data_IF_268554779058
#
_entry.id   IF_268554779058
#
_cell.length_a   1.000
_cell.length_b   1.000
_cell.length_c   1.000
_cell.angle_alpha   90.00
_cell.angle_beta   90.00
_cell.angle_gamma   90.00
#
_symmetry.space_group_name_H-M   'P 1'
#
loop_
_entity.id
_entity.type
_entity.pdbx_description
1 polymer ?
#
# COMPACT_ATOMS: atom_id res chain seq x y z
N UNK A 1 1.39 34.01 -16.46
CA UNK A 1 0.87 33.95 -14.55
C UNK A 1 -0.48 33.98 -14.86
N UNK A 2 -1.18 33.11 -13.86
CA UNK A 2 -2.32 32.38 -13.61
C UNK A 2 -2.64 33.41 -12.65
N UNK A 3 -3.78 34.26 -12.57
CA UNK A 3 -4.48 34.90 -12.32
C UNK A 3 -5.20 34.47 -11.26
N UNK A 4 -4.68 34.10 -9.59
CA UNK A 4 -5.51 33.10 -8.84
C UNK A 4 -6.63 33.78 -8.58
N UNK A 5 -7.97 33.12 -8.89
CA UNK A 5 -9.57 33.64 -8.98
C UNK A 5 -9.38 33.08 -7.25
N UNK A 6 -10.18 33.74 -6.63
CA UNK A 6 -10.46 33.78 -5.18
C UNK A 6 -11.25 32.75 -5.10
N UNK A 7 -12.19 31.60 -6.14
CA UNK A 7 -12.24 30.59 -5.55
C UNK A 7 -11.25 29.57 -5.53
N UNK A 8 -10.07 29.79 -6.48
CA UNK A 8 -8.71 28.71 -6.15
C UNK A 8 -8.19 28.83 -5.06
N UNK A 9 -8.25 29.94 -4.40
CA UNK A 9 -7.28 30.22 -3.53
C UNK A 9 -8.30 29.75 -2.15
N UNK A 10 -9.67 29.56 -2.37
CA UNK A 10 -10.13 29.59 -1.11
C UNK A 10 -10.63 28.06 -1.02
N UNK A 11 -10.97 27.17 -2.57
CA UNK A 11 -9.91 25.65 -2.27
C UNK A 11 -8.64 25.38 -2.18
N UNK A 12 -7.83 26.35 -2.05
CA UNK A 12 -6.52 25.87 -1.59
C UNK A 12 -6.54 25.76 -0.54
N UNK A 13 -7.37 27.03 0.19
CA UNK A 13 -7.47 27.03 1.95
C UNK A 13 -8.18 25.96 2.45
N UNK A 14 -9.25 25.51 1.88
CA UNK A 14 -9.69 24.44 2.20
C UNK A 14 -9.59 23.17 2.44
N UNK A 15 -8.34 22.80 1.75
CA UNK A 15 -7.38 21.49 1.40
C UNK A 15 -6.31 21.98 2.29
N UNK A 16 -5.74 22.74 2.52
CA UNK A 16 -5.08 22.70 3.88
C UNK A 16 -5.54 22.63 5.00
N UNK A 17 -6.82 23.31 5.62
CA UNK A 17 -7.22 23.07 6.16
C UNK A 17 -7.98 21.68 6.73
N UNK A 18 -8.44 20.83 5.65
CA UNK A 18 -8.86 19.78 6.34
C UNK A 18 -8.10 18.66 6.23
N UNK A 19 -7.02 18.87 5.45
CA UNK A 19 -5.66 18.23 5.57
C UNK A 19 -4.87 18.67 6.88
N UNK A 20 -4.62 19.95 7.84
CA UNK A 20 -4.48 19.62 9.08
C UNK A 20 -5.18 19.27 10.16
N UNK A 21 -6.34 19.30 9.93
CA UNK A 21 -7.67 18.96 10.88
C UNK A 21 -7.33 16.86 10.55
N UNK A 22 -7.45 16.49 9.57
CA UNK A 22 -7.06 14.76 9.47
C UNK A 22 -5.88 14.65 10.36
N UNK A 23 -5.23 15.07 10.08
CA UNK A 23 -3.44 14.89 10.87
C UNK A 23 -3.49 15.16 12.68
N UNK A 24 -4.07 16.41 12.74
CA UNK A 24 -4.11 16.68 13.97
C UNK A 24 -5.63 17.23 14.85
N UNK A 25 -6.22 16.18 14.41
CA UNK A 25 -7.73 15.56 15.54
C UNK A 25 -7.82 15.28 16.70
N UNK A 26 -8.34 15.71 17.52
CA UNK A 26 -9.30 16.99 18.04
C UNK A 26 -8.35 18.27 17.71
N UNK A 27 -8.60 19.30 16.95
CA UNK A 27 -7.83 20.77 16.96
C UNK A 27 -9.18 21.58 16.65
N UNK A 28 -8.52 22.70 17.68
CA UNK A 28 -9.46 24.08 17.42
C UNK A 28 -9.38 25.13 16.30
N UNK A 29 -10.37 26.15 16.14
CA UNK A 29 -9.78 26.91 15.17
C UNK A 29 -8.60 27.78 14.75
N UNK A 30 -8.55 27.91 16.33
CA UNK A 30 -7.10 29.05 16.94
C UNK A 30 -6.08 28.51 16.54
N UNK A 31 -6.07 27.18 16.99
CA UNK A 31 -4.85 26.37 16.63
C UNK A 31 -4.46 25.98 15.19
N UNK A 32 -5.62 26.20 14.21
CA UNK A 32 -5.99 25.62 13.12
C UNK A 32 -5.10 27.47 12.58
N UNK A 33 -5.30 28.27 12.92
CA UNK A 33 -5.42 30.01 12.45
C UNK A 33 -3.68 29.54 12.77
N UNK A 34 -3.56 29.48 13.88
CA UNK A 34 -1.62 29.29 13.80
C UNK A 34 -0.48 28.55 13.00
N UNK A 35 -1.25 27.26 12.93
CA UNK A 35 -0.25 26.75 12.23
C UNK A 35 -0.55 26.65 10.92
N UNK A 36 -1.66 26.94 10.25
CA UNK A 36 -1.62 27.43 8.96
C UNK A 36 -1.41 29.04 8.12
N UNK A 37 -0.93 29.34 9.34
CA UNK A 37 -0.96 31.07 8.79
C UNK A 37 -1.78 32.13 8.41
N UNK A 38 -3.50 31.41 8.15
CA UNK A 38 -4.55 32.10 7.72
C UNK A 38 -5.26 32.33 8.96
N UNK A 39 -6.11 33.86 8.33
CA UNK A 39 -6.65 34.76 9.85
C UNK A 39 -7.76 34.06 10.21
N UNK A 40 -8.35 34.03 11.41
CA UNK A 40 -9.27 33.64 12.07
C UNK A 40 -10.30 33.75 11.14
N UNK A 41 -11.09 34.87 10.54
CA UNK A 41 -12.11 34.76 9.78
C UNK A 41 -12.51 33.85 8.73
N UNK A 42 -10.89 33.84 7.66
CA UNK A 42 -10.59 32.91 6.64
C UNK A 42 -10.95 31.40 7.31
N UNK A 43 -10.16 31.06 8.04
CA UNK A 43 -10.40 29.96 9.21
C UNK A 43 -11.88 29.38 9.29
N UNK A 44 -12.43 30.51 10.17
CA UNK A 44 -13.81 30.22 10.62
C UNK A 44 -14.92 30.01 9.15
N UNK A 45 -14.58 30.72 8.02
CA UNK A 45 -15.59 30.74 7.13
C UNK A 45 -15.26 29.27 6.11
N UNK A 46 -13.73 28.40 6.10
CA UNK A 46 -13.79 27.77 5.90
C UNK A 46 -13.92 26.42 6.62
N UNK A 47 -14.06 26.60 7.59
CA UNK A 47 -14.20 25.48 8.69
C UNK A 47 -15.84 25.20 8.64
N UNK A 48 -16.21 26.22 8.25
CA UNK A 48 -18.02 26.08 8.18
C UNK A 48 -18.45 25.58 7.24
N UNK A 49 -17.71 25.79 6.07
CA UNK A 49 -18.02 24.91 4.58
C UNK A 49 -17.37 23.69 4.41
N UNK A 50 -16.40 23.61 5.54
CA UNK A 50 -16.40 21.82 5.88
C UNK A 50 -17.52 20.99 6.37
N UNK A 51 -17.82 22.00 7.43
CA UNK A 51 -18.75 21.92 8.30
C UNK A 51 -20.34 21.21 7.21
N UNK A 52 -20.75 21.71 6.36
CA UNK A 52 -22.36 22.08 5.58
C UNK A 52 -21.43 21.16 4.34
N UNK A 53 -20.72 20.37 4.10
CA UNK A 53 -20.05 19.39 3.45
C UNK A 53 -19.97 17.78 4.53
N UNK A 54 -20.56 18.05 5.84
CA UNK A 54 -20.36 16.59 6.61
C UNK A 54 -18.92 15.99 6.52
N UNK A 55 -17.37 17.06 6.69
CA UNK A 55 -16.41 16.14 6.78
C UNK A 55 -15.91 16.63 7.92
N UNK A 56 -16.39 17.27 8.79
CA UNK A 56 -16.01 18.06 9.80
C UNK A 56 -17.31 18.64 10.72
N UNK A 57 -16.76 18.00 12.26
CA UNK A 57 -17.87 18.09 12.78
C UNK A 57 -17.30 19.06 14.10
N UNK A 58 -18.13 19.35 15.14
CA UNK A 58 -17.63 19.99 16.38
C UNK A 58 -17.88 18.99 17.69
N UNK A 59 -17.02 18.78 18.60
CA UNK A 59 -17.01 17.99 19.48
C UNK A 59 -16.77 19.01 20.70
N UNK A 60 -17.21 18.74 21.66
CA UNK A 60 -17.31 19.47 23.07
C UNK A 60 -16.28 20.65 23.08
N UNK A 61 -16.00 21.30 25.05
CA UNK A 61 -14.97 21.99 24.70
C UNK A 61 -13.77 21.59 25.31
N UNK A 62 -12.12 21.70 24.54
CA UNK A 62 -11.26 21.21 24.83
C UNK A 62 -11.11 22.13 26.18
N UNK A 63 -9.63 21.98 26.69
CA UNK A 63 -8.94 22.36 27.81
C UNK A 63 -8.53 24.10 27.51
N UNK A 64 -8.56 24.95 28.38
CA UNK A 64 -7.87 26.49 28.61
C UNK A 64 -7.42 26.29 29.41
N UNK A 65 -5.78 27.18 28.73
CA UNK A 65 -5.26 27.78 29.52
C UNK A 65 -5.15 28.95 30.23
N UNK A 66 -6.34 29.60 29.76
CA UNK A 66 -7.21 30.95 30.38
C UNK A 66 -8.05 31.06 29.26
N UNK A 67 -9.28 31.89 29.87
CA UNK A 67 -9.82 32.36 28.98
C UNK A 67 -11.33 31.20 28.70
N UNK A 68 -12.24 31.45 27.39
CA UNK A 68 -12.70 30.78 26.91
C UNK A 68 -12.79 29.36 26.29
N UNK A 69 -13.06 27.99 26.75
CA UNK A 69 -12.90 26.84 26.45
C UNK A 69 -13.02 26.62 24.74
N UNK A 70 -12.45 26.41 23.97
CA UNK A 70 -12.28 26.21 22.63
C UNK A 70 -12.83 25.17 22.28
N UNK A 71 -13.98 25.30 21.24
CA UNK A 71 -14.59 24.51 20.24
C UNK A 71 -13.78 23.04 19.57
N UNK A 72 -13.55 22.19 19.95
CA UNK A 72 -12.37 21.40 18.85
C UNK A 72 -13.62 20.92 17.79
N UNK A 73 -12.37 20.20 16.79
CA UNK A 73 -13.05 20.05 15.91
C UNK A 73 -12.26 18.53 15.33
N UNK A 74 -13.17 17.53 14.72
CA UNK A 74 -12.65 16.56 14.17
C UNK A 74 -13.26 16.32 12.66
N UNK A 75 -12.79 15.64 12.19
CA UNK A 75 -12.74 14.99 10.59
C UNK A 75 -13.83 13.38 10.87
N UNK A 76 -14.44 13.74 10.13
CA UNK A 76 -15.79 13.26 9.74
C UNK A 76 -15.46 11.94 8.80
N UNK A 77 -14.97 10.78 9.67
CA UNK A 77 -14.50 9.97 8.82
C UNK A 77 -15.10 8.54 8.36
N UNK A 78 -16.70 9.03 9.11
CA UNK A 78 -17.96 7.93 8.47
C UNK A 78 -18.53 8.82 7.45
N UNK A 79 -17.68 9.70 6.87
CA UNK A 79 -18.64 10.61 5.55
C UNK A 79 -18.64 9.89 4.63
N UNK A 80 -18.00 8.91 4.18
CA UNK A 80 -17.95 8.15 2.90
C UNK A 80 -16.91 7.29 3.40
N UNK A 81 -16.95 5.70 2.27
CA UNK A 81 -16.41 4.75 2.05
C UNK A 81 -15.95 4.33 0.93
N UNK A 82 -14.85 3.73 1.11
CA UNK A 82 -13.93 3.38 0.08
C UNK A 82 -13.89 1.79 -0.16
N UNK A 83 -13.65 1.39 -1.00
CA UNK A 83 -13.36 0.02 -1.48
C UNK A 83 -11.92 0.24 -1.85
N UNK A 84 -11.20 -1.17 -1.05
CA UNK A 84 -10.16 -1.84 -1.26
C UNK A 84 -9.62 -3.24 -1.80
N UNK A 85 -9.54 -3.42 -2.96
CA UNK A 85 -9.27 -4.89 -3.18
C UNK A 85 -7.50 -5.29 -3.47
N UNK A 86 -7.45 -6.31 -3.29
CA UNK A 86 -6.34 -6.91 -3.49
C UNK A 86 -6.49 -8.14 -4.32
N UNK A 87 -6.19 -8.41 -5.52
CA UNK A 87 -5.88 -9.58 -6.74
C UNK A 87 -4.97 -10.20 -6.22
N UNK A 88 -4.71 -11.22 -5.78
CA UNK A 88 -3.44 -11.95 -5.43
C UNK A 88 -3.54 -13.20 -6.99
N UNK A 89 -2.63 -13.64 -6.79
CA UNK A 89 -2.16 -15.27 -7.93
C UNK A 89 -3.30 -16.06 -7.59
N UNK A 90 -3.75 -16.19 -6.58
CA UNK A 90 -4.67 -17.50 -5.63
C UNK A 90 -5.84 -17.37 -4.72
N UNK A 91 -5.89 -15.56 -4.87
CA UNK A 91 -6.81 -14.93 -4.00
C UNK A 91 -7.41 -13.48 -4.23
N UNK A 92 -8.62 -13.44 -3.97
CA UNK A 92 -8.97 -11.81 -3.99
C UNK A 92 -9.16 -11.43 -1.99
N UNK A 93 -8.62 -10.51 -1.62
CA UNK A 93 -8.81 -9.88 -0.55
C UNK A 93 -9.31 -8.52 -0.45
N UNK A 94 -10.31 -8.35 -0.65
CA UNK A 94 -11.27 -6.90 -0.16
C UNK A 94 -11.65 -6.62 1.12
N UNK A 95 -11.59 -4.93 1.37
CA UNK A 95 -11.70 -4.44 2.66
C UNK A 95 -12.95 -3.21 1.50
N UNK A 96 -14.20 -2.42 2.70
CA UNK A 96 -14.46 -1.27 3.03
C UNK A 96 -13.69 -0.43 3.97
N UNK A 97 -13.54 0.20 3.81
CA UNK A 97 -12.85 1.55 4.67
C UNK A 97 -13.85 2.63 5.11
N UNK A 98 -13.72 3.37 6.15
CA UNK A 98 -14.15 4.77 6.26
C UNK A 98 -12.77 5.65 5.97
N UNK A 99 -13.28 6.92 5.79
CA UNK A 99 -12.08 7.58 5.28
C UNK A 99 -10.50 8.08 6.37
N UNK A 100 -10.24 7.29 7.30
CA UNK A 100 -9.34 7.23 7.86
C UNK A 100 -8.97 5.78 7.63
N UNK A 101 -9.30 4.92 6.99
CA UNK A 101 -8.52 4.03 6.70
C UNK A 101 -8.67 2.84 7.58
N UNK A 102 -9.93 3.06 8.21
CA UNK A 102 -10.59 1.95 9.27
C UNK A 102 -11.08 0.89 8.78
N UNK A 103 -10.98 -0.15 8.81
CA UNK A 103 -11.63 -1.69 8.01
C UNK A 103 -12.83 -1.86 8.42
N UNK A 104 -14.02 -1.38 8.16
CA UNK A 104 -15.17 -1.83 8.63
C UNK A 104 -15.84 -3.26 7.94
N UNK A 105 -15.58 -3.69 6.43
CA UNK A 105 -16.29 -5.18 6.41
C UNK A 105 -15.11 -5.57 5.81
N UNK A 106 -14.52 -6.81 5.75
CA UNK A 106 -13.67 -7.63 4.82
C UNK A 106 -14.28 -8.43 4.11
N UNK A 107 -13.82 -9.37 3.00
CA UNK A 107 -14.01 -10.41 2.55
C UNK A 107 -12.98 -10.64 1.74
N UNK A 108 -12.50 -12.35 2.02
CA UNK A 108 -11.20 -13.14 1.37
C UNK A 108 -11.74 -14.52 0.29
N UNK A 109 -11.58 -14.23 -0.84
CA UNK A 109 -11.94 -15.43 -1.55
C UNK A 109 -10.50 -16.00 -1.81
N UNK A 110 -10.27 -17.46 -1.85
CA UNK A 110 -9.36 -18.42 -2.85
C UNK A 110 -9.43 -18.57 -3.81
N UNK A 111 -9.16 -18.13 -4.89
CA UNK A 111 -8.81 -19.01 -6.78
C UNK A 111 -8.80 -19.94 -6.39
N UNK A 112 -9.16 -21.17 -7.40
CA UNK A 112 -8.76 -22.38 -8.09
C UNK A 112 -7.74 -21.83 -9.09
N UNK A 113 -8.23 -20.71 -9.96
CA UNK A 113 -8.12 -20.84 -11.52
C UNK A 113 -8.61 -19.00 -11.28
N UNK A 114 -7.76 -18.29 -11.88
CA UNK A 114 -7.56 -16.69 -11.68
C UNK A 114 -7.33 -16.52 -13.08
N UNK A 115 -8.69 -16.28 -14.05
CA UNK A 115 -8.83 -16.05 -14.81
C UNK A 115 -9.88 -14.19 -15.12
N UNK A 116 -9.35 -13.80 -15.97
CA UNK A 116 -10.00 -12.08 -16.10
C UNK A 116 -11.77 -12.99 -16.19
N UNK A 117 -12.27 -13.34 -16.33
CA UNK A 117 -13.99 -13.46 -16.26
C UNK A 117 -13.93 -13.71 -14.79
N UNK A 118 -13.34 -15.32 -14.28
CA UNK A 118 -13.68 -15.64 -12.97
C UNK A 118 -13.62 -14.32 -12.12
N UNK A 119 -12.74 -13.61 -11.90
CA UNK A 119 -12.05 -12.54 -11.18
C UNK A 119 -13.56 -11.18 -11.60
N UNK A 120 -13.71 -11.12 -12.32
CA UNK A 120 -14.39 -10.38 -12.58
C UNK A 120 -15.73 -10.26 -12.18
N UNK A 121 -16.31 -11.41 -12.20
CA UNK A 121 -17.68 -11.96 -11.61
C UNK A 121 -17.96 -11.97 -9.69
N UNK A 122 -16.68 -11.99 -9.28
CA UNK A 122 -16.27 -11.87 -7.72
C UNK A 122 -15.80 -10.98 -7.30
N UNK A 123 -15.08 -9.92 -8.20
CA UNK A 123 -15.49 -8.67 -7.70
C UNK A 123 -16.63 -7.58 -7.73
N UNK A 124 -17.48 -7.85 -8.57
CA UNK A 124 -18.73 -7.60 -8.95
C UNK A 124 -19.30 -7.81 -7.76
N UNK A 125 -19.18 -9.07 -7.58
CA UNK A 125 -20.55 -9.83 -6.20
C UNK A 125 -19.62 -9.17 -4.97
N UNK A 126 -18.15 -9.19 -4.57
CA UNK A 126 -18.15 -8.15 -3.66
C UNK A 126 -18.15 -7.24 -3.28
N UNK A 127 -17.75 -6.22 -4.62
CA UNK A 127 -18.32 -5.19 -4.80
C UNK A 127 -19.67 -4.59 -4.02
N UNK A 128 -21.17 -5.41 -4.27
CA UNK A 128 -21.81 -5.68 -4.11
C UNK A 128 -22.32 -5.81 -3.32
N UNK A 129 -21.77 -6.61 -2.46
CA UNK A 129 -21.99 -7.13 -1.25
C UNK A 129 -21.60 -5.90 -0.01
N UNK A 130 -20.30 -5.26 -0.08
CA UNK A 130 -20.04 -4.08 0.90
C UNK A 130 -20.65 -2.90 0.46
N UNK A 131 -21.28 -3.04 -0.86
CA UNK A 131 -22.38 -1.50 -1.19
C UNK A 131 -23.55 -1.87 -0.23
N UNK A 132 -23.93 -2.94 0.26
CA UNK A 132 -25.30 -3.88 0.42
C UNK A 132 -25.21 -3.61 2.11
N UNK A 133 -24.24 -3.82 2.44
CA UNK A 133 -23.91 -3.60 3.84
C UNK A 133 -23.14 -2.16 4.61
N UNK A 134 -22.54 -1.55 3.50
CA UNK A 134 -21.87 -0.42 3.79
C UNK A 134 -22.86 0.65 4.98
N UNK A 135 -22.32 1.21 6.11
CA UNK A 135 -23.23 1.93 6.98
C UNK A 135 -23.86 3.53 6.04
N UNK A 136 -24.73 3.65 6.62
CA UNK A 136 -25.43 5.14 5.70
C UNK A 136 -24.53 6.23 6.24
N UNK A 137 -24.04 6.91 5.00
CA UNK A 137 -23.30 8.14 5.20
C UNK A 137 -23.36 9.29 4.03
N UNK A 138 -23.07 10.41 4.35
CA UNK A 138 -23.42 11.61 3.49
C UNK A 138 -23.09 11.27 1.70
N UNK A 139 -22.16 10.64 1.70
CA UNK A 139 -21.12 10.33 0.45
C UNK A 139 -21.65 8.97 -0.18
N UNK A 140 -21.80 7.93 0.52
CA UNK A 140 -22.03 6.45 0.26
C UNK A 140 -20.31 6.20 0.20
N UNK A 141 -20.56 5.34 -1.05
CA UNK A 141 -19.29 5.06 -1.46
C UNK A 141 -18.64 5.82 -2.14
N UNK A 142 -16.99 6.21 -2.46
CA UNK A 142 -16.17 7.67 -2.60
C UNK A 142 -15.45 6.26 -4.14
N UNK A 143 -15.49 5.69 -3.93
CA UNK A 143 -14.61 4.85 -4.86
C UNK A 143 -14.11 3.51 -4.85
N UNK A 144 -13.23 2.71 -5.94
CA UNK A 144 -12.62 1.67 -5.50
C UNK A 144 -11.59 1.87 -6.51
N UNK A 145 -10.39 0.66 -5.33
CA UNK A 145 -8.59 0.37 -5.79
C UNK A 145 -9.07 -0.16 -5.65
N UNK A 146 -8.65 -1.25 -7.36
CA UNK A 146 -7.81 -2.49 -7.39
C UNK A 146 -6.50 -2.53 -7.71
N UNK A 147 -5.90 -3.39 -7.20
CA UNK A 147 -4.59 -3.87 -7.02
C UNK A 147 -4.18 -5.03 -7.42
N UNK A 148 -3.60 -5.31 -8.40
CA UNK A 148 -2.92 -6.88 -9.27
C UNK A 148 -1.57 -6.92 -9.35
N UNK A 149 -0.76 -8.30 -9.38
CA UNK A 149 0.33 -8.70 -9.46
C UNK A 149 0.91 -8.90 -10.90
N UNK A 150 1.24 -7.09 -11.32
CA UNK A 150 1.85 -7.19 -12.69
C UNK A 150 1.72 -5.73 -13.27
N UNK A 151 2.18 -5.58 -14.45
CA UNK A 151 2.96 -4.32 -15.70
C UNK A 151 1.29 -3.65 -15.48
N UNK A 152 1.18 -2.41 -14.81
CA UNK A 152 0.20 -1.32 -15.04
C UNK A 152 0.86 -0.45 -15.31
N UNK A 153 0.05 0.26 -16.83
CA UNK A 153 0.46 1.47 -17.82
C UNK A 153 0.19 2.43 -16.90
N UNK A 154 0.29 3.66 -17.56
CA UNK A 154 0.06 5.18 -16.55
C UNK A 154 -1.38 5.30 -17.14
N UNK A 155 -1.78 4.62 -17.89
CA UNK A 155 -3.72 4.96 -18.14
C UNK A 155 -4.32 3.77 -17.08
N UNK A 156 -3.90 3.04 -16.23
CA UNK A 156 -4.07 1.95 -15.31
C UNK A 156 -4.88 0.84 -15.88
N UNK A 157 -4.57 0.75 -18.01
CA UNK A 157 -4.55 -0.90 -17.84
C UNK A 157 -3.97 -1.47 -17.31
N UNK A 158 -4.09 -3.06 -17.28
CA UNK A 158 -2.95 -3.68 -16.73
C UNK A 158 -2.90 -4.76 -18.46
N UNK A 159 -1.32 -4.37 -19.19
CA UNK A 159 -0.70 -4.84 -19.77
C UNK A 159 -0.45 -6.33 -19.43
N UNK A 160 -0.24 -6.39 -18.83
CA UNK A 160 0.65 -8.20 -18.68
C UNK A 160 0.38 -8.59 -16.78
N UNK A 161 -0.27 -10.46 -16.66
CA UNK A 161 0.18 -10.11 -15.29
C UNK A 161 1.19 -11.36 -15.46
N UNK A 162 2.04 -11.70 -14.98
CA UNK A 162 3.30 -13.25 -15.25
C UNK A 162 2.63 -14.34 -14.92
N UNK A 163 2.16 -14.17 -13.52
CA UNK A 163 1.44 -15.27 -12.92
C UNK A 163 0.13 -16.09 -13.26
N UNK A 164 -1.16 -15.39 -13.63
CA UNK A 164 -2.08 -15.68 -14.39
C UNK A 164 -2.03 -15.53 -15.76
N UNK A 165 -1.25 -14.53 -16.70
CA UNK A 165 -1.45 -14.68 -17.92
C UNK A 165 -2.57 -14.08 -18.44
N UNK A 166 -3.00 -12.74 -17.74
CA UNK A 166 -3.70 -11.75 -18.46
C UNK A 166 -3.09 -10.71 -19.27
N UNK A 167 -3.55 -10.34 -20.18
CA UNK A 167 -3.07 -9.86 -21.45
C UNK A 167 -3.79 -8.61 -22.32
N UNK A 168 -3.65 -7.25 -21.61
CA UNK A 168 -4.47 -5.87 -22.34
C UNK A 168 -5.70 -6.16 -21.83
N UNK A 169 -6.30 -6.13 -20.47
CA UNK A 169 -6.96 -5.91 -19.39
C UNK A 169 -7.51 -4.46 -18.80
N UNK A 170 -8.79 -3.96 -19.58
CA UNK A 170 -8.92 -2.64 -19.06
C UNK A 170 -10.16 -3.27 -17.96
N UNK A 171 -9.98 -2.91 -16.88
CA UNK A 171 -10.67 -3.71 -15.62
C UNK A 171 -11.18 -2.45 -15.02
N UNK A 172 -10.26 -1.30 -15.47
CA UNK A 172 -11.17 0.04 -14.80
C UNK A 172 -12.45 0.34 -15.46
N UNK A 173 -12.13 0.68 -16.53
CA UNK A 173 -13.48 0.94 -17.11
C UNK A 173 -15.02 -0.18 -17.13
N UNK A 174 -14.36 -1.59 -17.29
CA UNK A 174 -15.43 -2.30 -16.59
C UNK A 174 -15.75 -2.52 -15.80
N UNK A 175 -15.49 -2.22 -14.58
CA UNK A 175 -15.89 -1.55 -12.81
C UNK A 175 -16.29 -0.58 -12.57
N UNK A 176 -15.87 0.64 -13.68
CA UNK A 176 -16.57 1.71 -13.61
C UNK A 176 -17.80 1.83 -14.38
N UNK A 177 -18.22 1.08 -15.52
CA UNK A 177 -19.47 1.18 -16.13
C UNK A 177 -20.41 0.52 -15.65
N UNK A 178 -19.96 -0.35 -14.67
CA UNK A 178 -20.76 -1.33 -13.45
C UNK A 178 -21.47 -0.53 -12.30
N UNK A 179 -20.48 0.32 -11.65
CA UNK A 179 -20.95 0.51 -10.87
C UNK A 179 -20.70 2.50 -10.13
N UNK A 180 -20.40 2.94 -11.29
CA UNK A 180 -20.34 4.61 -11.57
C UNK A 180 -19.80 5.17 -10.35
N UNK A 181 -18.90 5.38 -10.06
CA UNK A 181 -17.75 5.99 -9.28
C UNK A 181 -16.40 5.39 -9.46
N UNK A 182 -15.36 6.82 -9.24
CA UNK A 182 -14.46 6.55 -9.29
C UNK A 182 -13.84 5.30 -9.51
N UNK A 183 -12.64 4.62 -10.41
CA UNK A 183 -12.26 3.31 -10.31
C UNK A 183 -10.62 3.40 -10.67
N UNK A 184 -9.74 2.93 -9.43
CA UNK A 184 -8.31 2.97 -9.48
C UNK A 184 -7.81 1.74 -10.02
N UNK A 185 -6.58 1.52 -11.10
CA UNK A 185 -6.13 0.12 -11.02
C UNK A 185 -4.83 0.53 -10.21
N UNK A 186 -3.75 -0.67 -9.50
CA UNK A 186 -2.09 0.22 -9.22
C UNK A 186 -1.59 -1.73 -9.48
N UNK A 187 -0.57 -1.45 -9.16
CA UNK A 187 0.51 -2.64 -8.99
C UNK A 187 0.29 -2.75 -7.59
N UNK A 188 0.02 -4.30 -7.51
CA UNK A 188 0.52 -4.76 -5.81
C UNK A 188 1.68 -4.28 -4.77
N UNK A 189 2.48 -4.19 -5.16
CA UNK A 189 3.75 -3.68 -4.35
C UNK A 189 3.51 -2.58 -4.23
N UNK A 190 3.22 -1.53 -5.27
CA UNK A 190 3.21 -0.10 -5.27
C UNK A 190 1.48 0.71 -4.40
N UNK A 191 1.38 -0.64 -4.27
CA UNK A 191 -0.24 -0.05 -3.71
C UNK A 191 0.18 -0.94 -2.37
N UNK A 192 0.99 -1.58 -2.25
CA UNK A 192 1.42 -1.80 -0.55
C UNK A 192 2.46 -1.02 -0.09
N UNK A 193 3.22 -0.09 -0.68
CA UNK A 193 3.94 0.30 -0.47
C UNK A 193 2.73 1.87 0.23
N UNK A 194 1.88 1.95 -0.59
CA UNK A 194 1.13 3.28 -0.15
C UNK A 194 0.80 2.74 0.95
N UNK A 195 0.14 1.77 1.13
CA UNK A 195 -0.87 1.37 2.60
C UNK A 195 0.64 1.78 3.63
N UNK A 196 1.69 1.08 3.52
CA UNK A 196 2.48 1.21 4.25
C UNK A 196 2.96 2.81 4.71
N UNK A 197 2.50 3.61 4.00
CA UNK A 197 3.10 5.21 4.01
C UNK A 197 2.13 5.47 4.47
N UNK A 198 1.05 5.58 4.32
CA UNK A 198 -0.42 6.04 4.80
C UNK A 198 -0.80 5.41 6.18
N UNK A 199 -0.67 4.04 6.27
CA UNK A 199 -1.21 3.58 7.84
C UNK A 199 -0.57 2.57 8.53
N UNK A 200 0.40 2.59 7.78
CA UNK A 200 1.61 1.29 8.64
C UNK A 200 3.14 1.90 8.99
N UNK A 201 4.25 1.18 8.71
CA UNK A 201 4.90 0.91 9.55
C UNK A 201 6.00 2.62 8.71
N UNK A 202 5.90 2.33 7.65
CA UNK A 202 6.06 4.17 7.06
C UNK A 202 5.88 5.36 7.15
N UNK A 203 4.65 5.67 7.80
CA UNK A 203 4.24 6.90 8.22
C UNK A 203 4.93 8.23 8.28
N UNK A 204 6.40 7.95 9.29
CA UNK A 204 7.23 9.02 9.45
C UNK A 204 8.57 9.12 8.52
N UNK A 205 8.18 8.19 7.29
CA UNK A 205 9.47 8.30 6.04
C UNK A 205 8.79 8.59 4.89
N UNK A 206 9.72 9.56 4.45
CA UNK A 206 9.56 10.18 2.84
C UNK A 206 9.49 9.45 1.76
N UNK A 207 11.27 8.57 2.16
CA UNK A 207 11.81 7.51 0.97
C UNK A 207 11.89 6.51 1.37
N UNK A 208 10.91 5.61 0.82
CA UNK A 208 11.18 4.26 0.97
C UNK A 208 10.70 3.06 -0.34
N UNK A 209 11.17 2.00 0.04
CA UNK A 209 10.70 0.79 -0.38
C UNK A 209 9.93 -0.04 0.48
N UNK A 210 9.30 -0.87 -0.38
CA UNK A 210 8.20 -1.74 0.06
C UNK A 210 8.57 -3.28 -0.37
N UNK A 211 9.12 -3.99 0.01
CA UNK A 211 9.73 -5.65 -1.02
C UNK A 211 8.13 -6.39 -0.43
N UNK A 212 7.43 -6.57 -1.31
CA UNK A 212 6.39 -7.69 -1.74
C UNK A 212 7.36 -8.76 -2.05
N UNK A 213 7.71 -9.97 -0.80
CA UNK A 213 8.04 -11.44 -1.11
C UNK A 213 6.98 -12.31 -1.09
N UNK A 214 6.31 -12.72 -2.03
CA UNK A 214 5.62 -13.97 -2.81
C UNK A 214 6.02 -14.85 -3.44
N UNK A 215 4.94 -14.78 -4.61
CA UNK A 215 5.31 -15.86 -5.27
C UNK A 215 6.54 -15.52 -6.40
N UNK A 216 6.50 -14.32 -6.51
CA UNK A 216 7.74 -13.68 -6.97
C UNK A 216 8.21 -12.55 -6.15
N UNK A 217 8.66 -11.15 -6.71
CA UNK A 217 9.71 -10.38 -6.29
C UNK A 217 9.35 -8.81 -6.72
N UNK A 218 8.22 -7.87 -5.90
CA UNK A 218 7.69 -7.09 -6.15
C UNK A 218 8.51 -6.16 -5.66
N UNK A 219 8.48 -4.61 -6.06
CA UNK A 219 8.97 -4.03 -5.65
C UNK A 219 8.13 -2.41 -5.92
N UNK A 220 7.45 -1.76 -4.26
CA UNK A 220 7.10 -0.40 -4.40
C UNK A 220 7.88 0.62 -3.92
N UNK A 221 8.13 1.96 -4.50
CA UNK A 221 8.88 2.93 -4.48
C UNK A 221 8.21 4.04 -4.18
N UNK A 222 8.73 4.26 -3.03
CA UNK A 222 8.35 5.97 -2.69
C UNK A 222 8.80 6.82 -2.42
N UNK A 223 9.11 8.33 -3.21
CA UNK A 223 10.40 9.24 -2.78
C UNK A 223 9.74 9.96 -2.70
N UNK A 224 10.02 11.30 -1.77
CA UNK A 224 9.34 12.48 -1.48
C UNK A 224 7.91 12.29 -0.89
N UNK A 225 7.83 11.30 -0.49
CA UNK A 225 6.17 11.26 -0.04
C UNK A 225 5.40 10.67 -1.32
N UNK A 226 5.96 10.40 -2.54
CA UNK A 226 5.24 10.24 -4.03
C UNK A 226 5.48 9.34 -4.04
N UNK A 227 4.47 8.00 -4.50
CA UNK A 227 4.60 6.75 -5.63
C UNK A 227 5.46 7.09 -6.64
N UNK A 228 6.62 5.91 -6.93
CA UNK A 228 7.54 6.52 -8.21
C UNK A 228 7.43 5.40 -9.32
N UNK A 229 6.42 5.39 -10.38
CA UNK A 229 5.85 4.48 -11.10
C UNK A 229 6.97 4.51 -12.22
N UNK A 230 7.86 5.62 -12.42
CA UNK A 230 8.23 5.53 -13.61
C UNK A 230 7.59 6.15 -14.78
N UNK A 231 8.36 6.15 -16.14
CA UNK A 231 7.52 6.70 -17.35
C UNK A 231 6.45 5.80 -17.66
N UNK A 232 6.38 4.99 -17.88
CA UNK A 232 5.70 3.84 -18.67
C UNK A 232 4.88 3.02 -17.33
N UNK A 233 4.74 3.29 -16.20
CA UNK A 233 4.36 2.74 -14.96
C UNK A 233 5.16 1.52 -14.70
N UNK A 234 5.62 1.22 -14.90
CA UNK A 234 6.68 -0.09 -14.52
C UNK A 234 7.67 -0.08 -13.64
N UNK A 235 7.58 1.12 -12.77
CA UNK A 235 9.19 0.99 -12.00
C UNK A 235 8.83 0.25 -10.63
N UNK A 236 9.85 -0.76 -10.56
CA UNK A 236 9.58 -1.56 -9.50
C UNK A 236 10.34 -2.66 -9.89
N UNK A 237 10.47 -3.30 -11.19
CA UNK A 237 10.96 -4.56 -11.48
C UNK A 237 11.92 -5.20 -11.11
N UNK A 238 12.74 -4.99 -9.70
CA UNK A 238 13.36 -5.35 -9.32
C UNK A 238 13.91 -6.92 -8.83
N UNK A 239 12.65 -7.36 -8.70
CA UNK A 239 12.55 -8.99 -8.95
C UNK A 239 13.87 -9.47 -9.78
N UNK A 240 13.56 -9.01 -10.92
CA UNK A 240 14.33 -9.48 -12.25
C UNK A 240 15.67 -8.74 -12.37
N UNK A 241 16.12 -7.71 -11.37
CA UNK A 241 17.67 -7.51 -11.44
C UNK A 241 18.16 -9.25 -11.31
N UNK A 242 19.41 -8.79 -12.04
CA UNK A 242 20.47 -10.56 -12.20
C UNK A 242 21.18 -9.94 -10.85
N UNK A 243 21.50 -10.98 -10.10
CA UNK A 243 22.27 -11.39 -9.07
C UNK A 243 23.17 -12.33 -9.32
N UNK A 244 23.21 -13.44 -10.18
CA UNK A 244 24.21 -14.28 -11.06
C UNK A 244 23.81 -13.90 -11.99
N UNK A 245 24.71 -13.59 -13.33
CA UNK A 245 25.24 -13.87 -14.59
C UNK A 245 25.00 -14.96 -15.21
N UNK A 246 25.28 -15.97 -14.43
CA UNK A 246 25.88 -17.51 -14.86
C UNK A 246 23.90 -17.98 -14.55
N UNK A 247 23.37 -17.37 -13.52
CA UNK A 247 22.31 -18.30 -12.85
C UNK A 247 21.42 -18.95 -14.29
N UNK A 248 20.24 -19.40 -13.66
CA UNK A 248 19.15 -19.87 -14.02
C UNK A 248 18.26 -18.81 -15.24
N UNK A 249 17.82 -19.67 -16.40
CA UNK A 249 16.87 -18.75 -17.35
C UNK A 249 15.31 -18.65 -16.53
N UNK A 250 15.10 -16.86 -16.73
CA UNK A 250 13.59 -16.66 -16.08
C UNK A 250 13.00 -16.41 -16.93
N UNK A 251 11.41 -16.58 -16.34
CA UNK A 251 10.64 -15.99 -17.32
C UNK A 251 10.57 -14.90 -18.36
N UNK A 252 10.77 -14.00 -17.73
CA UNK A 252 11.21 -12.58 -18.44
C UNK A 252 11.90 -12.63 -19.50
N UNK A 253 12.67 -13.69 -19.72
CA UNK A 253 13.56 -14.05 -20.99
C UNK A 253 15.11 -13.51 -20.22
N UNK A 254 15.25 -12.42 -19.33
CA UNK A 254 16.68 -12.72 -18.59
C UNK A 254 17.16 -13.86 -17.82
N UNK A 255 18.36 -13.99 -17.20
CA UNK A 255 19.01 -15.06 -16.59
C UNK A 255 19.42 -14.51 -15.16
N UNK A 256 19.51 -15.50 -14.08
CA UNK A 256 19.97 -14.91 -12.24
C UNK A 256 18.94 -13.56 -12.29
N UNK A 257 17.90 -13.70 -12.50
CA UNK A 257 17.20 -12.98 -11.98
C UNK A 257 17.02 -13.38 -10.43
N UNK A 258 16.61 -11.99 -9.20
CA UNK A 258 16.60 -12.38 -8.08
C UNK A 258 15.87 -13.02 -7.54
N UNK A 259 14.49 -13.28 -8.16
CA UNK A 259 13.33 -13.46 -7.68
C UNK A 259 13.49 -15.28 -7.97
N UNK A 260 14.31 -15.36 -8.89
CA UNK A 260 14.50 -16.57 -8.67
C UNK A 260 15.48 -17.68 -7.81
N UNK A 261 16.34 -16.77 -6.65
CA UNK A 261 16.72 -17.83 -5.35
C UNK A 261 16.03 -16.64 -4.23
N UNK A 262 15.21 -16.22 -4.46
CA UNK A 262 14.29 -15.50 -3.26
C UNK A 262 12.98 -15.03 -2.94
N UNK A 263 12.05 -15.86 -3.94
CA UNK A 263 10.86 -16.07 -3.56
C UNK A 263 10.25 -17.07 -2.43
N UNK A 264 9.13 -16.79 -2.37
CA UNK A 264 8.25 -18.28 -1.79
C UNK A 264 8.35 -18.72 -2.88
N UNK A 265 8.14 -19.44 -4.06
CA UNK A 265 8.64 -20.38 -5.04
C UNK A 265 9.81 -20.65 -5.25
N UNK A 266 11.05 -19.95 -4.51
CA UNK A 266 12.10 -20.36 -4.54
C UNK A 266 12.99 -21.20 -3.30
N UNK A 267 11.90 -20.88 -2.15
CA UNK A 267 11.77 -20.91 -1.06
C UNK A 267 11.56 -23.24 -1.20
N UNK A 268 9.98 -22.84 -1.48
CA UNK A 268 9.30 -24.06 -1.85
C UNK A 268 10.44 -25.09 -2.50
N UNK A 269 10.86 -24.60 -3.55
CA UNK A 269 10.97 -25.49 -4.43
C UNK A 269 12.59 -26.24 -3.91
N UNK A 270 13.80 -25.32 -2.92
CA UNK A 270 14.39 -25.90 -2.09
C UNK A 270 14.39 -26.55 -1.01
N UNK A 271 13.29 -26.85 -0.49
CA UNK A 271 12.48 -27.84 0.54
C UNK A 271 12.05 -28.95 -0.04
N UNK A 272 11.39 -29.04 -1.75
CA UNK A 272 10.70 -30.13 -2.35
C UNK A 272 11.44 -31.06 -2.74
N UNK A 273 11.56 -32.50 -2.43
CA UNK A 273 11.74 -33.27 -3.20
C UNK A 273 10.62 -34.05 -4.23
N UNK A 274 10.93 -35.41 -4.74
CA UNK A 274 10.10 -35.75 -5.80
C UNK A 274 8.95 -36.93 -4.97
N UNK A 275 9.45 -36.55 -3.27
CA UNK A 275 8.47 -37.70 -2.81
C UNK A 275 7.20 -36.57 -1.79
N UNK A 276 8.39 -35.63 -1.40
CA UNK A 276 7.44 -34.37 -0.29
C UNK A 276 7.37 -33.21 -1.16
N UNK A 277 6.07 -33.19 -0.97
CA UNK A 277 5.63 -31.86 -1.50
C UNK A 277 5.47 -31.32 0.05
N UNK A 278 6.07 -30.04 0.39
CA UNK A 278 5.89 -29.01 1.83
C UNK A 278 4.80 -27.86 1.03
N UNK A 279 3.89 -27.49 1.79
CA UNK A 279 3.64 -26.56 1.84
C UNK A 279 4.02 -25.16 2.36
N UNK A 280 4.27 -23.95 1.77
CA UNK A 280 4.15 -22.50 2.98
C UNK A 280 3.88 -22.61 4.37
N UNK A 281 2.30 -23.18 4.48
CA UNK A 281 2.48 -23.15 6.32
C UNK A 281 3.13 -24.64 7.00
N UNK A 282 3.33 -25.45 6.27
CA UNK A 282 4.53 -26.28 6.63
C UNK A 282 6.31 -25.97 7.30
N UNK A 283 6.52 -25.13 6.05
CA UNK A 283 7.56 -24.15 6.82
C UNK A 283 7.75 -23.89 7.57
N UNK A 284 6.93 -23.09 8.12
CA UNK A 284 6.24 -22.15 9.07
C UNK A 284 6.35 -23.10 10.46
N UNK A 285 5.53 -24.12 10.35
CA UNK A 285 5.44 -24.96 11.25
C UNK A 285 6.88 -25.86 12.13
N UNK A 286 7.51 -26.12 10.72
CA UNK A 286 8.65 -26.36 10.86
C UNK A 286 10.00 -26.03 11.39
N UNK A 287 10.13 -24.56 10.80
CA UNK A 287 10.81 -23.86 11.51
C UNK A 287 10.74 -23.68 13.02
N UNK A 288 9.82 -23.35 13.30
CA UNK A 288 8.70 -23.70 15.00
C UNK A 288 9.43 -24.72 15.75
N UNK A 289 9.56 -25.62 14.77
CA UNK A 289 10.00 -26.90 15.37
C UNK A 289 11.21 -27.31 15.13
N UNK A 290 12.01 -26.36 15.28
CA UNK A 290 14.04 -26.11 15.14
C UNK A 290 14.02 -27.07 13.52
N UNK A 291 13.49 -27.31 12.97
CA UNK A 291 14.39 -28.46 11.95
C UNK A 291 15.09 -28.18 11.25
N UNK A 292 16.44 -28.63 11.41
CA UNK A 292 17.93 -27.83 10.85
C UNK A 292 17.53 -27.73 9.61
N UNK A 293 17.15 -28.38 8.32
CA UNK A 293 16.74 -28.75 7.02
C UNK A 293 16.11 -27.17 6.41
N UNK A 294 15.08 -27.15 7.56
CA UNK A 294 14.30 -25.98 6.99
C UNK A 294 14.76 -24.49 7.46
N UNK A 295 15.52 -24.58 8.60
CA UNK A 295 16.44 -23.79 8.98
C UNK A 295 17.66 -23.07 8.27
N UNK A 296 18.25 -23.97 7.76
CA UNK A 296 19.24 -23.73 6.48
C UNK A 296 18.75 -23.11 5.46
N UNK A 297 17.40 -24.04 4.75
CA UNK A 297 16.62 -23.05 3.35
C UNK A 297 16.28 -21.37 4.06
N UNK A 298 15.93 -21.14 5.41
CA UNK A 298 15.48 -19.84 5.69
C UNK A 298 16.36 -18.99 5.73
N UNK A 299 17.57 -19.25 6.10
CA UNK A 299 18.82 -18.44 6.35
C UNK A 299 19.27 -18.38 4.86
N UNK A 300 19.39 -19.48 3.77
CA UNK A 300 20.05 -19.57 2.83
C UNK A 300 18.96 -18.43 1.98
N UNK A 301 17.48 -18.26 1.88
CA UNK A 301 16.80 -17.51 1.81
C UNK A 301 16.73 -16.20 1.83
N UNK A 302 16.89 -15.78 3.40
CA UNK A 302 17.55 -14.80 3.58
C UNK A 302 18.82 -14.07 3.27
N UNK A 303 19.77 -14.57 3.26
CA UNK A 303 21.08 -14.69 2.30
C UNK A 303 20.68 -14.10 0.97
N UNK A 304 19.71 -14.71 0.21
CA UNK A 304 19.43 -13.92 -0.98
C UNK A 304 18.58 -12.88 -1.43
N UNK A 305 18.29 -12.77 -0.04
CA UNK A 305 16.79 -11.59 -0.12
C UNK A 305 18.39 -10.50 0.50
N UNK A 306 18.71 -10.27 0.92
CA UNK A 306 19.89 -9.64 1.89
C UNK A 306 20.99 -9.00 0.61
N UNK A 307 20.80 -9.70 -0.42
CA UNK A 307 21.53 -9.38 -2.09
C UNK A 307 20.94 -8.12 -2.63
N UNK A 308 19.93 -9.04 -2.91
CA UNK A 308 18.70 -7.82 -3.67
C UNK A 308 18.81 -6.76 -2.71
N UNK A 309 18.52 -6.44 -1.52
CA UNK A 309 18.28 -5.42 -0.54
C UNK A 309 19.13 -4.57 -0.70
N UNK A 310 20.76 -5.52 -0.56
CA UNK A 310 21.65 -4.14 -0.46
C UNK A 310 21.62 -3.38 -1.96
N UNK A 311 21.73 -4.12 -2.99
CA UNK A 311 21.61 -3.49 -4.17
C UNK A 311 20.54 -2.22 -4.43
N UNK A 312 19.33 -2.60 -4.05
CA UNK A 312 18.49 -1.15 -3.70
C UNK A 312 18.94 -0.06 -2.82
N UNK A 313 19.24 -0.54 -1.56
CA UNK A 313 19.87 0.26 -0.81
C UNK A 313 20.92 1.47 -1.05
N UNK A 314 22.03 0.76 -1.77
CA UNK A 314 23.28 0.96 -2.67
C UNK A 314 22.68 2.08 -3.90
N UNK A 315 21.52 1.98 -4.52
CA UNK A 315 20.55 1.89 -5.51
C UNK A 315 19.60 3.72 -4.93
N UNK A 316 19.04 3.20 -4.20
CA UNK A 316 17.90 4.49 -3.79
C UNK A 316 18.33 5.30 -2.12
N UNK A 317 18.89 4.73 -1.33
CA UNK A 317 19.36 5.19 -0.28
C UNK A 317 17.81 5.57 0.54
N UNK A 318 17.24 4.64 0.61
CA UNK A 318 15.60 5.29 1.15
C UNK A 318 15.94 5.02 3.02
N UNK A 319 14.97 5.65 3.87
CA UNK A 319 14.90 5.80 5.41
C UNK A 319 14.91 4.64 5.40
N UNK A 320 13.76 3.94 4.88
CA UNK A 320 13.57 2.49 5.38
C UNK A 320 13.11 1.61 4.30
N UNK A 321 13.61 0.16 4.40
CA UNK A 321 13.19 -1.15 3.18
C UNK A 321 11.52 -1.64 4.34
N UNK A 322 10.68 -1.83 3.89
CA UNK A 322 9.33 -2.84 4.77
C UNK A 322 9.44 -3.68 3.74
N UNK A 323 9.31 -4.78 4.83
CA UNK A 323 9.26 -6.34 4.25
C UNK A 323 8.26 -6.97 4.48
N UNK A 324 7.60 -7.28 3.12
CA UNK A 324 6.34 -8.11 3.35
C UNK A 324 6.45 -9.26 3.03
N UNK A 325 6.04 -10.05 3.94
CA UNK A 325 6.57 -11.66 3.63
C UNK A 325 5.94 -12.48 4.68
N UNK A 326 5.06 -13.93 4.82
CA UNK A 326 4.70 -14.39 6.07
C UNK A 326 5.64 -15.15 6.64
N UNK A 327 6.58 -15.47 6.13
CA UNK A 327 8.01 -15.96 6.98
C UNK A 327 8.81 -15.32 7.72
N UNK A 328 9.33 -14.05 6.93
CA UNK A 328 10.04 -13.09 7.73
C UNK A 328 8.76 -11.98 8.88
N UNK A 329 7.61 -12.27 8.96
CA UNK A 329 6.19 -11.79 9.73
C UNK A 329 6.73 -12.50 11.16
N UNK A 330 7.02 -14.19 10.54
CA UNK A 330 6.81 -15.28 11.53
C UNK A 330 8.06 -15.99 12.12
N UNK A 331 8.99 -15.69 11.54
CA UNK A 331 10.14 -16.38 12.40
C UNK A 331 11.46 -15.26 11.92
N UNK A 332 12.62 -14.56 13.09
CA UNK A 332 13.03 -13.94 13.49
C UNK A 332 14.62 -14.45 12.19
N UNK A 333 15.11 -15.50 12.14
CA UNK A 333 16.31 -16.32 11.51
C UNK A 333 15.85 -15.31 10.32
N UNK A 334 14.99 -14.91 9.69
CA UNK A 334 15.13 -15.07 8.08
C UNK A 334 15.11 -13.57 7.78
N UNK A 335 14.82 -12.60 9.00
CA UNK A 335 14.76 -10.73 9.20
C UNK A 335 16.27 -10.61 9.28
N UNK A 336 17.28 -11.93 10.38
CA UNK A 336 18.44 -11.94 10.86
C UNK A 336 19.27 -12.01 9.89
N UNK A 337 19.04 -13.19 9.15
CA UNK A 337 20.20 -13.24 7.83
C UNK A 337 19.88 -12.19 7.34
N UNK A 338 18.93 -11.66 6.88
CA UNK A 338 18.60 -10.78 5.77
C UNK A 338 19.75 -8.99 6.37
N UNK A 339 19.62 -8.91 7.90
CA UNK A 339 20.61 -7.84 8.26
C UNK A 339 21.71 -8.45 8.55
N UNK A 340 22.08 -9.62 8.27
CA UNK A 340 23.90 -10.02 8.59
C UNK A 340 23.89 -9.68 7.12
N UNK A 341 23.33 -10.08 6.04
CA UNK A 341 23.77 -10.20 4.78
C UNK A 341 23.94 -8.63 4.16
N UNK A 342 23.11 -7.62 4.42
CA UNK A 342 22.90 -6.18 4.00
C UNK A 342 24.27 -5.26 4.84
N UNK A 343 24.24 -6.02 6.58
CA UNK A 343 25.41 -4.63 7.13
C UNK A 343 26.62 -5.36 6.20
N UNK A 344 27.43 -6.53 5.49
CA UNK A 344 28.32 -7.33 5.18
C UNK A 344 28.58 -6.36 3.71
N UNK A 345 27.53 -5.88 3.04
CA UNK A 345 27.30 -5.76 1.81
C UNK A 345 26.81 -3.96 1.18
N UNK A 346 26.49 -3.64 1.80
CA UNK A 346 26.07 -2.34 2.02
C UNK A 346 27.27 -1.07 2.18
N UNK A 347 27.35 -0.16 1.04
CA UNK A 347 28.61 0.64 1.19
C UNK A 347 28.29 1.46 2.43
N UNK A 348 30.17 1.27 3.06
CA UNK A 348 30.35 1.60 4.64
C UNK A 348 29.48 3.00 4.87
N UNK A 349 29.70 3.40 3.77
CA UNK A 349 29.09 5.47 4.20
C UNK A 349 27.58 5.61 4.50
N UNK A 350 27.05 4.64 4.07
CA UNK A 350 25.53 4.57 4.23
C UNK A 350 24.87 4.32 6.11
N UNK A 351 25.94 3.20 6.40
CA UNK A 351 25.83 2.93 7.92
C UNK A 351 24.70 2.55 8.26
N UNK A 352 23.97 3.28 9.47
CA UNK A 352 23.02 2.68 10.13
C UNK A 352 21.49 3.97 9.52
N UNK A 353 21.63 4.29 8.42
CA UNK A 353 21.11 5.40 7.80
C UNK A 353 19.64 4.82 7.21
N UNK A 354 19.53 4.05 7.02
CA UNK A 354 18.45 3.12 6.74
C UNK A 354 17.53 1.89 8.01
N UNK A 355 16.30 1.70 7.85
CA UNK A 355 16.01 0.42 8.34
C UNK A 355 15.35 -0.38 7.54
N UNK A 356 15.75 -1.96 8.48
CA UNK A 356 14.56 -2.96 7.41
C UNK A 356 13.61 -3.07 8.90
N UNK A 357 12.25 -3.16 8.22
CA UNK A 357 11.09 -3.10 9.03
C UNK A 357 10.31 -4.53 8.17
N UNK A 358 9.52 -5.12 9.03
CA UNK A 358 8.68 -6.16 8.62
C UNK A 358 7.50 -4.97 8.38
N UNK A 359 6.61 -6.08 7.40
CA UNK A 359 5.27 -4.54 7.44
C UNK A 359 4.30 -4.72 8.32
N UNK A 360 3.58 -3.64 8.59
CA UNK A 360 3.09 -3.69 9.76
C UNK A 360 1.32 -4.24 9.46
N UNK A 361 0.71 -3.80 7.94
CA UNK A 361 -0.37 -3.96 7.86
C UNK A 361 -0.80 -5.28 6.89
N UNK A 362 1.09 -6.04 7.06
CA UNK A 362 0.08 -7.72 6.60
C UNK A 362 0.16 -7.87 5.53
N UNK A 363 -1.32 -8.49 5.29
CA UNK A 363 -2.13 -9.48 4.28
C UNK A 363 -2.69 -8.17 3.51
N UNK A 364 -2.66 -6.79 4.63
CA UNK A 364 -3.76 -5.75 4.19
C UNK A 364 -3.10 -5.00 3.54
N UNK A 365 -1.75 -4.66 3.26
CA UNK A 365 -0.90 -3.45 2.82
C UNK A 365 -1.80 -3.03 1.66
N UNK A 366 -1.89 -4.00 0.52
CA UNK A 366 -2.43 -3.66 -0.95
C UNK A 366 -3.86 -2.66 -1.09
N UNK A 367 -4.24 -3.83 -0.17
CA UNK A 367 -5.93 -3.33 0.11
C UNK A 367 -6.24 -1.81 0.80
N UNK A 368 -5.67 -1.64 1.65
CA UNK A 368 -5.49 -0.14 2.47
C UNK A 368 -4.63 0.87 1.52
N UNK A 369 -3.64 0.28 0.85
CA UNK A 369 -3.14 1.09 -0.36
C UNK A 369 -4.28 1.64 -1.56
N UNK A 370 -4.72 0.63 -1.90
CA UNK A 370 -5.72 1.03 -2.73
C UNK A 370 -7.25 1.85 -2.02
N UNK A 371 -7.93 1.31 -1.03
CA UNK A 371 -8.25 2.36 -0.37
C UNK A 371 -8.07 3.55 -0.25
N UNK A 372 -6.14 3.97 0.26
CA UNK A 372 -5.82 5.07 0.98
C UNK A 372 -5.52 6.33 -0.86
N UNK A 373 -5.53 5.48 -2.41
CA UNK A 373 -5.71 6.04 -3.54
C UNK A 373 -6.94 6.33 -3.74
N UNK A 374 -8.05 6.26 -3.22
CA UNK A 374 -9.07 6.44 -3.45
C UNK A 374 -10.02 7.35 -2.40
N UNK A 375 -9.67 7.34 -0.77
CA UNK A 375 -9.87 8.23 0.35
C UNK A 375 -8.83 9.36 -0.69
N UNK A 376 -7.80 9.93 -1.07
CA UNK A 376 -7.02 10.86 -1.37
C UNK A 376 -7.90 11.54 -2.81
N UNK A 377 -7.43 10.53 -3.81
CA UNK A 377 -8.87 10.89 -4.74
C UNK A 377 -10.24 11.94 -4.22
N UNK A 378 -10.88 11.51 -3.43
CA UNK A 378 -12.11 12.03 -3.41
C UNK A 378 -11.90 13.16 -2.07
N UNK A 379 -10.58 13.31 -1.11
CA UNK A 379 -10.66 14.61 -0.66
C UNK A 379 -10.53 15.41 -1.38
N UNK A 380 -9.37 14.88 -2.41
CA UNK A 380 -9.06 16.29 -3.54
C UNK A 380 -10.32 16.61 -4.27
N UNK A 381 -10.57 15.88 -4.96
CA UNK A 381 -12.40 16.36 -5.43
C UNK A 381 -13.36 17.34 -4.78
N UNK A 382 -13.63 17.21 -3.35
CA UNK A 382 -14.06 18.07 -2.91
C UNK A 382 -13.55 19.27 -2.22
N UNK A 383 -12.35 19.38 -2.10
CA UNK A 383 -11.21 20.43 -2.36
C UNK A 383 -11.02 21.08 -3.17
N UNK A 384 -11.19 20.74 -4.69
CA UNK A 384 -11.01 21.15 -5.54
C UNK A 384 -12.36 21.99 -6.27
#
# INVERSE_FOLDING_TARGET
MVIADQTFVKKVNQKLLLKEILKNSPISRAKLSEMTGLNKSTVSSQVNTLMKENLVFEIGQGQSSGGRRPVMLVFNKKAGYSVGIDVGVDYINGILTDLEGTIVLDQHHHLELNSPEITKDILIDMIHHFITHMPQSPYGLTGIGICVPGLIDKNQKIVFTPNSNWRDIDLKSFIQEKFNVPVFIENEANAGAYGEKVFGAAKNHDNIIYASVNTGIGIGVIINNDLYRGVSGFSGEMGHMTIDFNGPKCSCGNRGCWELYASEKALLKSLQTKEKKVSYQEIIDLAHLNDIGTLNALQTFGFYLGIGLTNILNTFNPQAIILRNSIIESHPMVLNSIRSEVSSRVYSQLGNSYELLPSFLGKNAPALGMSSIVIDHFLDMITM
#
